data_IF_340980090095
#
_entry.id   IF_340980090095
#
_cell.length_a   1.000
_cell.length_b   1.000
_cell.length_c   1.000
_cell.angle_alpha   90.00
_cell.angle_beta   90.00
_cell.angle_gamma   90.00
#
_symmetry.space_group_name_H-M   'P 1'
#
loop_
_entity.id
_entity.type
_entity.pdbx_description
1 polymer ?
#
# COMPACT_ATOMS: atom_id res chain seq x y z
N UNK A 1 27.56 -7.64 1.29
CA UNK A 1 26.32 -8.72 1.43
C UNK A 1 25.20 -8.97 0.10
N UNK A 2 24.50 -9.72 -0.21
CA UNK A 2 23.54 -9.93 -0.79
C UNK A 2 22.60 -7.88 -1.20
N UNK A 3 23.34 -6.90 -1.71
CA UNK A 3 22.51 -5.93 -1.40
C UNK A 3 21.60 -6.22 -2.59
N UNK A 4 19.95 -6.33 -1.96
CA UNK A 4 18.80 -6.06 -1.60
C UNK A 4 18.38 -5.44 -3.83
N UNK A 5 18.40 -6.71 -4.49
CA UNK A 5 18.05 -6.53 -5.83
C UNK A 5 16.61 -5.45 -5.91
N UNK A 6 16.95 -4.83 -7.05
CA UNK A 6 15.73 -3.31 -6.92
C UNK A 6 14.66 -3.84 -7.36
N UNK A 7 14.28 -5.25 -7.63
CA UNK A 7 12.89 -5.95 -7.93
C UNK A 7 12.70 -6.84 -6.66
N UNK A 8 13.59 -6.55 -5.94
CA UNK A 8 13.27 -7.01 -4.36
C UNK A 8 12.08 -6.43 -3.63
N UNK A 9 13.28 -5.42 -3.57
CA UNK A 9 12.74 -3.57 -2.85
C UNK A 9 11.56 -3.91 -3.23
N UNK A 10 11.67 -3.79 -4.93
CA UNK A 10 10.20 -2.98 -5.34
C UNK A 10 9.31 -3.90 -5.11
N UNK A 11 9.05 -4.79 -4.75
CA UNK A 11 8.29 -6.04 -4.37
C UNK A 11 7.97 -6.08 -2.99
N UNK A 12 8.85 -5.74 -1.73
CA UNK A 12 8.80 -4.95 -0.57
C UNK A 12 7.64 -3.79 -0.45
N UNK A 13 8.42 -3.31 -0.82
CA UNK A 13 7.77 -1.33 -1.24
C UNK A 13 6.15 -1.85 -1.21
N UNK A 14 6.12 -2.37 -2.64
CA UNK A 14 4.47 -2.34 -3.11
C UNK A 14 3.74 -3.15 -2.40
N UNK A 15 4.32 -4.11 -1.77
CA UNK A 15 3.57 -5.21 -0.53
C UNK A 15 3.29 -4.63 0.85
N UNK A 16 4.29 -3.75 1.40
CA UNK A 16 3.73 -2.78 2.14
C UNK A 16 2.60 -1.86 1.93
N UNK A 17 2.67 -0.91 0.42
CA UNK A 17 1.66 0.08 0.32
C UNK A 17 0.35 -0.68 0.18
N UNK A 18 0.23 -2.07 -0.59
CA UNK A 18 -0.72 -2.81 -0.39
C UNK A 18 -1.45 -3.01 0.23
N UNK A 19 -0.75 -3.62 1.27
CA UNK A 19 -1.16 -3.70 2.99
C UNK A 19 -1.94 -2.28 3.75
N UNK A 20 -0.94 -1.14 3.24
CA UNK A 20 -1.43 -0.29 4.07
C UNK A 20 -3.08 0.33 3.22
N UNK A 21 -3.41 0.03 2.16
CA UNK A 21 -4.24 0.51 1.30
C UNK A 21 -5.49 -0.29 1.68
N UNK A 22 -5.18 -1.97 1.74
CA UNK A 22 -6.20 -2.87 2.16
C UNK A 22 -6.49 -2.88 3.89
N UNK A 23 -5.66 -2.24 4.54
CA UNK A 23 -6.25 -1.80 5.90
C UNK A 23 -6.79 -0.57 5.85
N UNK A 24 -6.43 0.85 5.48
CA UNK A 24 -7.55 1.75 5.43
C UNK A 24 -8.92 1.78 4.73
N UNK A 25 -8.70 1.01 3.35
CA UNK A 25 -10.10 0.34 2.70
C UNK A 25 -11.10 -0.16 4.09
N UNK A 26 -10.72 -0.93 4.74
CA UNK A 26 -10.96 -1.77 5.89
C UNK A 26 -11.35 -1.10 6.44
N UNK A 27 -10.90 -0.24 6.95
CA UNK A 27 -11.00 0.65 8.26
C UNK A 27 -12.72 1.63 7.68
N UNK A 28 -12.51 2.07 6.45
CA UNK A 28 -13.60 2.94 5.76
C UNK A 28 -14.62 1.64 6.02
N UNK A 29 -14.48 0.82 5.11
CA UNK A 29 -15.75 0.10 4.36
C UNK A 29 -15.97 -0.95 5.28
N UNK A 30 -15.02 -1.59 6.27
CA UNK A 30 -15.39 -2.59 7.23
C UNK A 30 -15.75 -4.04 5.84
N UNK A 31 -16.57 -4.93 6.91
CA UNK A 31 -17.23 -6.03 5.68
C UNK A 31 -17.76 -5.88 4.39
N UNK A 32 -17.38 -4.34 3.90
CA UNK A 32 -18.41 -4.29 2.89
C UNK A 32 -16.61 -3.86 1.88
N UNK A 33 -15.85 -3.97 2.29
CA UNK A 33 -14.45 -3.86 1.35
C UNK A 33 -14.68 -4.75 0.33
N UNK A 34 -14.31 -3.79 -1.08
CA UNK A 34 -14.06 -4.22 -2.36
C UNK A 34 -12.77 -4.11 -3.03
N UNK A 35 -12.41 -4.65 -3.60
CA UNK A 35 -11.06 -4.59 -4.58
C UNK A 35 -10.90 -2.87 -5.04
N UNK A 36 -11.81 -2.54 -5.18
CA UNK A 36 -12.13 -0.61 -5.94
C UNK A 36 -11.64 0.25 -5.07
N UNK A 37 -12.26 -0.07 -3.16
CA UNK A 37 -12.03 0.81 -2.03
C UNK A 37 -10.33 0.18 -1.85
N UNK A 38 -9.59 -0.35 -2.08
CA UNK A 38 -8.14 -0.81 -1.98
C UNK A 38 -7.23 0.04 -2.60
N UNK A 39 -8.14 0.07 -4.40
CA UNK A 39 -7.68 1.19 -5.57
C UNK A 39 -7.40 2.47 -5.08
N UNK A 40 -8.88 2.72 -4.54
CA UNK A 40 -9.10 3.80 -4.30
C UNK A 40 -8.26 5.20 -2.98
N UNK A 41 -7.64 3.59 -2.07
CA UNK A 41 -6.92 3.89 -0.89
C UNK A 41 -5.28 3.88 -1.45
N UNK A 42 -4.56 3.43 -2.38
CA UNK A 42 -3.50 3.39 -2.74
C UNK A 42 -2.57 4.61 -2.86
N UNK A 43 -3.15 5.93 -3.43
CA UNK A 43 -2.88 7.63 -3.39
C UNK A 43 -2.53 8.31 -1.69
N UNK A 44 -3.81 7.78 -1.13
CA UNK A 44 -3.23 8.40 0.49
C UNK A 44 -2.69 7.68 1.28
N UNK A 45 -2.46 5.58 0.88
CA UNK A 45 -1.63 4.95 1.59
C UNK A 45 -0.03 5.59 1.01
N UNK A 46 0.16 5.51 -0.19
CA UNK A 46 1.47 5.96 -0.28
C UNK A 46 2.19 7.62 0.32
N UNK A 47 1.10 8.41 0.07
CA UNK A 47 1.25 10.24 0.64
C UNK A 47 1.43 9.78 2.11
N UNK A 48 1.44 8.62 2.54
CA UNK A 48 1.23 8.34 4.23
C UNK A 48 2.86 7.78 4.49
N UNK A 49 3.21 6.73 3.77
CA UNK A 49 4.98 5.76 3.88
C UNK A 49 5.73 7.11 2.92
N UNK A 50 5.56 7.90 1.88
CA UNK A 50 6.33 8.33 1.27
C UNK A 50 5.58 10.01 0.91
N UNK A 51 5.59 10.93 1.97
CA UNK A 51 5.25 12.05 2.00
C UNK A 51 5.70 13.43 0.63
N UNK A 52 5.42 13.22 -0.33
CA UNK A 52 6.20 13.97 -1.08
C UNK A 52 6.13 15.69 -0.81
N UNK A 53 7.01 16.21 -0.43
CA UNK A 53 7.23 17.30 -0.22
C UNK A 53 6.88 18.65 -1.14
#
# INVERSE_FOLDING_TARGET
>A
SPSESPAILGCIAASGLLRKAASLAFTKHKRSTLTSDIIECLGESLEDICPVS
#
